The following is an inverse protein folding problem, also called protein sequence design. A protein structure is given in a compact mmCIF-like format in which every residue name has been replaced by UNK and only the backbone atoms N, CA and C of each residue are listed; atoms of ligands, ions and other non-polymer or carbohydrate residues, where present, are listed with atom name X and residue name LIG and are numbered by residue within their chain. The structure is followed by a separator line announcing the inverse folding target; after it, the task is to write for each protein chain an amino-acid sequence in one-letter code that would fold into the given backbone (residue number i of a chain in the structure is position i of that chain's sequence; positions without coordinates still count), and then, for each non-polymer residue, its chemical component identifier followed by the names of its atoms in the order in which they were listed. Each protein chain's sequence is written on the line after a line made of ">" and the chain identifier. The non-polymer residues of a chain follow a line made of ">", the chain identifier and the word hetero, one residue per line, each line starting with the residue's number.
data_IF_185257924893
#
_entry.id   IF_185257924893
#
_cell.length_a   1.000
_cell.length_b   1.000
_cell.length_c   1.000
_cell.angle_alpha   90.00
_cell.angle_beta   90.00
_cell.angle_gamma   90.00
#
_symmetry.space_group_name_H-M   'P 1'
#
loop_
_entity.id
_entity.type
_entity.pdbx_description
1 polymer ?
#
# COMPACT_ATOMS: atom_id res chain seq x y z
N UNK A 1 -18.77 -24.55 4.54
CA UNK A 1 -18.20 -23.49 5.23
C UNK A 1 -17.92 -22.50 4.40
N UNK A 2 -18.53 -21.49 4.68
CA UNK A 2 -18.66 -19.97 3.89
C UNK A 2 -17.60 -19.68 4.23
N UNK A 3 -16.95 -18.97 2.42
CA UNK A 3 -15.69 -17.81 2.92
C UNK A 3 -15.44 -17.00 2.01
N UNK A 4 -15.19 -15.41 2.86
CA UNK A 4 -15.31 -14.15 2.21
C UNK A 4 -13.95 -14.00 1.44
N UNK A 5 -13.60 -13.73 0.04
CA UNK A 5 -12.48 -13.77 -0.48
C UNK A 5 -12.60 -12.42 -0.98
N UNK A 6 -11.23 -11.45 -0.21
CA UNK A 6 -10.97 -10.34 -0.79
C UNK A 6 -9.73 -10.27 -1.93
N UNK A 7 -9.42 -10.65 -3.17
CA UNK A 7 -8.56 -9.87 -4.10
C UNK A 7 -8.04 -8.63 -4.53
N UNK A 8 -6.99 -8.35 -4.21
CA UNK A 8 -6.47 -6.77 -4.65
C UNK A 8 -5.53 -7.55 -5.58
N UNK A 9 -5.34 -7.14 -6.58
CA UNK A 9 -4.50 -6.90 -7.80
C UNK A 9 -3.85 -5.56 -8.10
N UNK A 10 -2.63 -5.27 -7.15
CA UNK A 10 -2.50 -4.06 -7.93
C UNK A 10 -1.47 -4.23 -8.74
N UNK A 11 -0.72 -2.93 -9.37
CA UNK A 11 0.15 -2.70 -10.24
C UNK A 11 1.61 -3.37 -9.79
N UNK A 12 1.97 -3.87 -8.53
CA UNK A 12 3.36 -4.47 -8.00
C UNK A 12 2.68 -5.66 -7.52
N UNK A 13 2.07 -6.02 -6.87
CA UNK A 13 1.91 -7.06 -6.18
C UNK A 13 0.25 -7.21 -6.35
N UNK A 14 -0.60 -8.40 -5.74
CA UNK A 14 -1.63 -8.70 -5.85
C UNK A 14 -1.58 -9.69 -4.37
N UNK A 15 -2.54 -9.23 -3.24
CA UNK A 15 -2.54 -9.56 -2.26
C UNK A 15 -4.22 -10.46 -2.10
N UNK A 16 -4.29 -11.68 -1.56
CA UNK A 16 -6.04 -11.87 -1.33
C UNK A 16 -5.30 -12.70 0.26
N UNK A 17 -7.27 -12.37 0.55
CA UNK A 17 -7.36 -12.57 2.08
C UNK A 17 -8.55 -13.26 2.20
N UNK A 18 -8.65 -14.58 2.54
CA UNK A 18 -9.97 -15.39 2.95
C UNK A 18 -10.09 -15.30 4.34
N UNK A 19 -11.30 -14.74 4.66
CA UNK A 19 -11.48 -14.87 6.09
C UNK A 19 -13.36 -15.55 6.07
N UNK A 20 -13.94 -15.84 7.34
CA UNK A 20 -14.86 -16.90 7.71
C UNK A 20 -15.84 -15.64 7.99
N UNK A 21 -17.07 -16.62 8.50
CA UNK A 21 -18.14 -16.09 8.62
C UNK A 21 -18.00 -14.76 9.62
N UNK A 22 -17.27 -15.20 11.06
CA UNK A 22 -17.12 -13.98 12.31
C UNK A 22 -15.61 -13.16 11.59
N UNK A 23 -15.96 -13.29 10.66
CA UNK A 23 -14.49 -12.38 10.27
C UNK A 23 -12.78 -12.45 10.47
N UNK A 24 -12.82 -13.49 10.43
CA UNK A 24 -11.19 -14.03 10.99
C UNK A 24 -10.54 -14.40 10.15
N UNK A 25 -9.07 -13.76 9.97
CA UNK A 25 -8.46 -13.96 8.45
C UNK A 25 -8.03 -15.07 8.89
N UNK A 26 -8.38 -16.36 7.79
CA UNK A 26 -7.89 -17.65 7.79
C UNK A 26 -6.51 -18.09 6.59
N UNK A 27 -6.60 -17.02 6.01
CA UNK A 27 -5.59 -17.01 4.99
C UNK A 27 -4.83 -15.42 4.11
N UNK A 28 -3.83 -15.56 3.71
CA UNK A 28 -3.40 -14.04 3.21
C UNK A 28 -2.03 -14.96 1.71
N UNK A 29 -2.18 -14.36 0.94
CA UNK A 29 -1.71 -14.32 -0.40
C UNK A 29 -1.10 -13.26 -0.51
N UNK A 30 0.68 -13.19 -0.57
CA UNK A 30 1.07 -12.68 -1.23
C UNK A 30 1.93 -13.02 -2.52
N UNK A 31 1.93 -12.16 -3.58
CA UNK A 31 2.67 -12.80 -5.18
C UNK A 31 2.74 -11.43 -6.17
N UNK A 32 3.60 -11.42 -6.76
CA UNK A 32 4.15 -10.48 -8.03
C UNK A 32 2.72 -10.74 -8.95
N UNK A 33 2.13 -9.44 -9.28
CA UNK A 33 1.22 -9.00 -10.00
C UNK A 33 1.73 -9.42 -11.55
N UNK A 34 3.34 -9.79 -11.93
CA UNK A 34 3.52 -9.94 -13.03
C UNK A 34 2.90 -9.38 -14.45
N UNK A 35 3.29 -9.65 -15.32
CA UNK A 35 2.91 -8.91 -16.79
C UNK A 35 1.03 -9.28 -16.73
N UNK A 36 1.14 -10.48 -16.62
CA UNK A 36 -0.69 -9.87 -16.76
C UNK A 36 -1.72 -10.19 -15.48
N UNK A 37 -2.66 -9.64 -15.04
CA UNK A 37 -3.31 -9.65 -13.89
C UNK A 37 -4.07 -10.74 -14.32
N UNK A 38 -4.54 -11.49 -16.01
CA UNK A 38 -5.38 -12.26 -15.71
C UNK A 38 -5.07 -13.46 -15.28
N UNK A 39 -3.33 -13.61 -15.61
CA UNK A 39 -2.65 -14.94 -15.04
C UNK A 39 -2.35 -14.71 -13.31
N UNK A 40 -2.40 -13.78 -13.10
CA UNK A 40 -2.46 -13.66 -12.20
C UNK A 40 -3.67 -13.73 -10.81
N UNK A 41 -4.71 -13.20 -11.57
CA UNK A 41 -5.81 -14.00 -11.32
C UNK A 41 -6.39 -15.50 -10.80
N UNK A 42 -5.99 -16.08 -12.49
CA UNK A 42 -5.51 -17.69 -12.33
C UNK A 42 -4.99 -18.08 -11.50
N UNK A 43 -3.93 -17.87 -11.30
CA UNK A 43 -2.67 -18.40 -10.17
C UNK A 43 -3.18 -18.56 -8.76
N UNK A 44 -4.10 -17.42 -8.52
CA UNK A 44 -4.50 -17.04 -7.37
C UNK A 44 -5.90 -18.15 -7.19
N UNK A 45 -6.14 -18.26 -8.14
CA UNK A 45 -7.35 -19.09 -8.11
C UNK A 45 -6.82 -20.81 -7.78
N UNK A 46 -6.15 -21.21 -8.72
CA UNK A 46 -5.34 -22.53 -8.41
C UNK A 46 -4.53 -22.65 -6.90
N UNK A 47 -4.15 -21.46 -6.30
CA UNK A 47 -3.88 -21.36 -4.89
C UNK A 47 -5.12 -21.98 -4.09
N UNK A 48 -5.63 -21.04 -3.96
CA UNK A 48 -7.12 -20.79 -2.62
C UNK A 48 -7.86 -22.35 -3.22
N UNK A 49 -7.78 -23.13 -4.37
CA UNK A 49 -8.23 -24.51 -4.77
C UNK A 49 -7.51 -25.41 -3.77
N UNK A 50 -6.08 -25.74 -3.72
CA UNK A 50 -5.21 -26.34 -3.49
C UNK A 50 -5.52 -26.18 -1.68
N UNK A 51 -5.59 -24.84 -1.41
CA UNK A 51 -5.89 -24.88 0.00
C UNK A 51 -7.60 -25.10 0.53
N UNK A 52 -8.22 -26.04 -0.46
CA UNK A 52 -9.27 -26.70 -0.25
C UNK A 52 -10.64 -25.67 0.07
N UNK A 53 -10.30 -24.20 -1.15
CA UNK A 53 -11.04 -23.05 -1.14
C UNK A 53 -12.30 -23.59 -1.81
N UNK A 54 -13.38 -23.77 -1.91
CA UNK A 54 -14.77 -24.01 -2.73
C UNK A 54 -15.12 -22.54 -2.85
N UNK A 55 -15.55 -22.10 -4.33
CA UNK A 55 -15.55 -21.21 -5.12
C UNK A 55 -17.36 -20.76 -5.21
N UNK A 56 -17.79 -21.83 -5.13
CA UNK A 56 -18.97 -22.40 -5.65
C UNK A 56 -20.17 -21.96 -3.98
N UNK A 57 -19.23 -22.22 -3.07
CA UNK A 57 -19.65 -21.52 -1.52
C UNK A 57 -19.23 -20.39 -1.16
N UNK A 58 -18.57 -20.10 -1.75
CA UNK A 58 -17.48 -18.68 -1.19
C UNK A 58 -18.50 -17.28 -2.16
N UNK A 59 -18.09 -16.64 -1.16
CA UNK A 59 -18.15 -15.04 -1.72
C UNK A 59 -16.73 -14.49 -2.08
N UNK A 60 -16.39 -13.67 -3.70
CA UNK A 60 -15.29 -13.40 -4.07
C UNK A 60 -15.29 -11.15 -4.54
N UNK A 61 -14.71 -11.11 -3.76
CA UNK A 61 -14.54 -9.01 -4.15
C UNK A 61 -13.38 -9.07 -4.94
N UNK A 62 -13.17 -8.61 -5.94
CA UNK A 62 -11.73 -7.64 -6.71
C UNK A 62 -12.10 -6.96 -6.38
N UNK A 63 -10.62 -5.97 -6.06
CA UNK A 63 -10.36 -4.51 -5.94
C UNK A 63 -8.55 -4.29 -6.24
N UNK A 64 -8.39 -3.25 -6.72
CA UNK A 64 -6.89 -2.69 -7.15
C UNK A 64 -7.16 -2.53 -8.77
N UNK A 65 -6.04 -2.62 -9.45
CA UNK A 65 -6.07 -1.56 -10.67
C UNK A 65 -6.46 -2.94 -11.42
N UNK A 66 -6.26 -4.58 -11.09
CA UNK A 66 -6.43 -5.64 -12.41
C UNK A 66 -7.97 -6.06 -11.43
N UNK A 67 -8.85 -5.54 -10.84
CA UNK A 67 -10.06 -5.60 -10.33
C UNK A 67 -10.86 -6.52 -11.35
N UNK A 68 -10.72 -5.91 -12.61
CA UNK A 68 -11.66 -6.11 -13.93
C UNK A 68 -11.16 -7.70 -14.27
N UNK A 69 -10.03 -8.05 -14.45
CA UNK A 69 -9.12 -9.22 -14.96
C UNK A 69 -9.86 -10.25 -13.93
N UNK A 70 -10.59 -10.27 -13.25
CA UNK A 70 -10.87 -11.14 -11.79
C UNK A 70 -12.02 -12.08 -12.25
N UNK A 71 -12.25 -12.82 -13.10
CA UNK A 71 -13.38 -13.90 -14.14
C UNK A 71 -13.89 -14.22 -12.98
N UNK A 72 -14.19 -15.23 -11.81
CA UNK A 72 -15.10 -15.29 -11.09
C UNK A 72 -14.78 -14.30 -9.69
N UNK A 73 -14.63 -13.22 -9.46
CA UNK A 73 -15.09 -12.21 -9.05
C UNK A 73 -16.59 -11.76 -8.86
N UNK A 74 -17.94 -12.25 -7.73
CA UNK A 74 -18.77 -12.00 -7.65
C UNK A 74 -19.25 -10.29 -8.08
N UNK A 75 -17.88 -9.52 -7.31
CA UNK A 75 -18.07 -8.28 -7.57
C UNK A 75 -16.79 -7.83 -7.58
N UNK A 76 -17.28 -6.42 -8.07
CA UNK A 76 -15.64 -5.27 -8.19
C UNK A 76 -15.85 -4.22 -6.88
N UNK A 77 -15.24 -3.34 -6.04
CA UNK A 77 -15.30 -2.81 -5.27
C UNK A 77 -13.90 -1.82 -5.65
N UNK A 78 -14.43 -0.08 -5.33
CA UNK A 78 -13.02 0.70 -5.75
C UNK A 78 -12.05 0.32 -4.63
N UNK A 79 -10.77 0.43 -4.67
CA UNK A 79 -9.90 0.54 -3.88
C UNK A 79 -9.61 1.39 -2.84
N UNK A 80 -9.86 2.38 -3.08
CA UNK A 80 -10.14 3.40 -2.00
C UNK A 80 -11.09 3.15 -0.82
N UNK A 81 -12.24 2.28 -1.35
CA UNK A 81 -13.79 1.92 -0.51
C UNK A 81 -12.49 0.83 0.26
N UNK A 82 -11.82 -0.14 -0.40
CA UNK A 82 -11.36 -1.93 0.06
C UNK A 82 -10.46 -0.84 1.19
N UNK A 83 -9.64 -0.26 0.66
CA UNK A 83 -8.12 0.28 2.22
C UNK A 83 -9.08 1.11 2.97
N UNK A 84 -10.16 1.82 2.51
CA UNK A 84 -11.11 2.48 4.09
C UNK A 84 -11.55 1.67 4.93
N UNK A 85 -11.41 0.51 4.04
CA UNK A 85 -13.18 -0.63 5.30
C UNK A 85 -11.72 -1.79 5.91
N UNK A 86 -10.83 -2.21 5.40
CA UNK A 86 -10.14 -2.89 5.43
C UNK A 86 -8.82 -2.15 6.74
N UNK A 87 -8.59 -0.60 6.86
CA UNK A 87 -7.75 -0.13 7.44
C UNK A 87 -8.58 0.02 8.68
N UNK A 88 -10.04 0.33 8.54
CA UNK A 88 -10.93 0.49 9.80
C UNK A 88 -11.00 -1.10 10.58
N UNK A 89 -10.62 -2.05 9.90
CA UNK A 89 -10.61 -3.37 10.70
C UNK A 89 -9.45 -3.74 11.37
N UNK A 90 -8.12 -2.89 10.58
CA UNK A 90 -7.02 -3.55 11.00
C UNK A 90 -6.92 -3.08 12.47
N UNK A 91 -7.31 -1.72 12.60
CA UNK A 91 -7.05 -0.27 13.89
C UNK A 91 -8.29 -0.52 14.75
N UNK A 92 -9.41 -1.33 14.52
CA UNK A 92 -10.70 -1.48 15.47
C UNK A 92 -10.94 -0.07 15.55
N UNK A 93 -11.32 0.79 14.29
CA UNK A 93 -11.46 2.60 14.35
C UNK A 93 -12.41 2.32 13.28
N UNK A 94 -13.33 3.34 13.76
CA UNK A 94 -14.11 3.98 13.16
C UNK A 94 -14.15 5.36 12.39
N UNK A 95 -13.18 5.72 12.71
CA UNK A 95 -12.69 7.06 11.74
C UNK A 95 -11.11 7.14 12.31
N UNK A 96 -10.49 7.45 10.88
CA UNK A 96 -9.17 7.21 10.97
C UNK A 96 -8.65 8.10 9.63
N UNK A 97 -7.42 8.13 8.91
CA UNK A 97 -6.86 8.83 7.85
C UNK A 97 -6.03 8.16 7.87
N UNK A 98 -6.21 7.41 6.49
CA UNK A 98 -5.63 5.94 5.91
C UNK A 98 -4.32 6.56 4.98
N UNK A 99 -2.84 6.62 5.02
CA UNK A 99 -1.95 6.64 4.14
C UNK A 99 -1.46 5.28 3.33
N UNK A 100 -1.82 4.98 2.55
CA UNK A 100 -1.69 4.65 1.54
C UNK A 100 -0.81 4.63 0.64
N UNK A 101 0.58 3.60 0.83
CA UNK A 101 1.58 3.62 -0.01
C UNK A 101 1.60 2.64 -1.28
N UNK A 102 1.56 2.90 -2.41
CA UNK A 102 1.29 1.79 -3.03
C UNK A 102 2.75 1.71 -4.34
N UNK A 103 2.51 0.64 -4.93
CA UNK A 103 3.76 0.43 -5.91
C UNK A 103 3.96 1.47 -7.19
N UNK A 104 2.75 2.44 -7.54
CA UNK A 104 2.55 3.52 -8.71
C UNK A 104 2.01 4.70 -8.06
N UNK A 105 1.35 4.81 -7.18
CA UNK A 105 0.45 5.27 -6.58
C UNK A 105 0.09 5.72 -4.72
N UNK A 106 -0.22 6.74 -4.61
CA UNK A 106 -0.05 6.95 -3.49
C UNK A 106 -1.89 7.65 -2.55
N UNK A 107 -2.33 7.34 -1.86
CA UNK A 107 -3.75 7.64 -1.69
C UNK A 107 -3.98 8.28 0.47
N UNK A 108 -4.44 9.56 0.37
CA UNK A 108 -5.07 9.69 1.56
C UNK A 108 -6.18 9.33 1.23
N UNK A 109 -6.74 8.47 2.65
CA UNK A 109 -8.50 8.65 2.45
C UNK A 109 -8.87 8.78 3.80
N UNK A 110 -9.52 9.74 4.08
CA UNK A 110 -10.49 9.86 5.15
C UNK A 110 -11.43 9.48 5.76
N UNK A 111 -11.75 8.35 6.53
CA UNK A 111 -12.65 7.33 6.75
C UNK A 111 -13.00 7.89 7.92
N UNK A 112 -14.83 8.45 8.10
CA UNK A 112 -15.96 8.63 9.27
C UNK A 112 -16.81 7.96 9.27
N UNK A 113 -17.03 7.53 10.39
CA UNK A 113 -18.04 5.96 10.72
C UNK A 113 -18.18 5.30 9.94
N UNK A 114 -16.48 4.19 9.54
CA UNK A 114 -16.64 3.54 8.65
C UNK A 114 -16.65 3.48 7.19
N UNK A 115 -17.15 5.02 6.96
CA UNK A 115 -17.44 5.15 5.53
C UNK A 115 -16.26 6.17 5.09
N UNK A 116 -15.55 5.99 4.09
CA UNK A 116 -15.13 6.91 3.33
C UNK A 116 -15.55 8.37 2.80
N UNK A 117 -15.19 9.50 3.79
CA UNK A 117 -15.90 10.74 3.52
C UNK A 117 -14.98 11.84 2.27
N UNK A 118 -13.58 11.51 2.15
CA UNK A 118 -12.88 12.21 1.33
C UNK A 118 -11.68 11.79 0.66
N UNK A 119 -11.01 11.74 0.03
CA UNK A 119 -9.76 11.35 -0.50
C UNK A 119 -8.80 12.39 -1.33
N UNK A 120 -7.51 11.93 -1.11
CA UNK A 120 -6.25 12.67 -2.12
C UNK A 120 -5.97 11.30 -3.01
N UNK A 121 -5.43 11.46 -4.24
CA UNK A 121 -5.11 10.38 -4.50
C UNK A 121 -3.38 11.10 -5.65
N UNK A 122 -2.70 10.47 -5.74
CA UNK A 122 -1.85 10.75 -7.01
C UNK A 122 -1.38 9.07 -7.36
N UNK A 123 -1.63 9.44 -8.65
CA UNK A 123 -1.68 8.16 -9.22
C UNK A 123 -0.97 8.41 -10.74
N UNK A 124 -0.49 9.47 -11.24
CA UNK A 124 -0.02 10.42 -12.39
C UNK A 124 2.27 10.68 -12.17
N UNK A 125 1.85 10.29 -11.15
CA UNK A 125 3.47 10.66 -11.13
C UNK A 125 3.93 9.51 -9.58
N UNK A 126 4.93 9.15 -9.97
CA UNK A 126 5.69 7.85 -9.09
C UNK A 126 6.51 8.73 -7.82
N UNK A 127 6.42 9.97 -7.89
CA UNK A 127 6.88 10.88 -6.57
C UNK A 127 6.47 10.18 -5.85
N UNK A 128 6.92 9.94 -4.06
CA UNK A 128 6.14 9.78 -2.95
C UNK A 128 5.73 7.98 -3.22
N UNK A 129 5.73 7.50 -3.93
CA UNK A 129 5.43 5.82 -4.11
C UNK A 129 6.57 4.69 -4.10
N UNK A 130 6.22 3.85 -3.54
CA UNK A 130 6.83 2.43 -3.67
C UNK A 130 7.90 2.38 -5.23
N UNK A 131 7.11 2.66 -6.32
CA UNK A 131 8.15 2.99 -7.61
C UNK A 131 9.28 3.79 -7.37
N UNK A 132 9.11 5.08 -6.80
CA UNK A 132 10.37 5.98 -6.69
C UNK A 132 11.40 5.75 -5.82
N UNK A 133 11.03 4.53 -4.69
CA UNK A 133 11.72 4.16 -3.56
C UNK A 133 12.35 2.97 -3.95
N UNK A 134 11.90 2.09 -5.04
CA UNK A 134 12.58 0.92 -5.87
C UNK A 134 13.93 1.39 -6.74
N UNK A 135 13.45 2.64 -7.37
CA UNK A 135 14.12 3.56 -8.86
C UNK A 135 15.44 3.78 -7.95
N UNK A 136 15.11 4.67 -6.98
CA UNK A 136 16.35 4.97 -5.79
C UNK A 136 17.55 4.00 -5.29
N UNK A 137 16.51 2.87 -5.00
CA UNK A 137 17.47 1.42 -4.46
C UNK A 137 18.38 0.82 -5.72
N UNK A 138 17.66 0.88 -6.47
CA UNK A 138 18.60 -0.03 -7.61
C UNK A 138 19.62 1.09 -8.36
N UNK A 139 19.23 2.77 -8.38
CA UNK A 139 20.48 3.51 -8.05
C UNK A 139 21.87 3.24 -7.15
N UNK A 140 21.44 3.25 -5.82
CA UNK A 140 22.27 3.16 -4.87
C UNK A 140 22.85 1.62 -4.68
N UNK A 141 22.35 0.44 -5.62
CA UNK A 141 23.00 -0.80 -5.24
C UNK A 141 22.32 -1.64 -4.17
N UNK A 142 20.76 -1.37 -3.79
CA UNK A 142 20.34 -1.91 -2.90
C UNK A 142 18.69 -2.26 -2.51
N UNK A 143 18.45 -3.00 -1.59
CA UNK A 143 17.16 -3.36 -1.85
C UNK A 143 16.32 -2.15 -0.99
N UNK A 144 15.09 -1.95 -1.00
CA UNK A 144 14.11 -0.51 -0.67
C UNK A 144 14.19 -0.73 0.56
N UNK A 145 14.27 -2.38 1.51
CA UNK A 145 14.07 -2.11 3.20
C UNK A 145 15.44 -1.90 3.33
N UNK A 146 17.25 -2.31 2.91
CA UNK A 146 18.24 -1.59 3.54
C UNK A 146 18.03 -0.37 2.51
N UNK A 147 17.59 0.72 2.10
CA UNK A 147 17.83 1.97 2.00
C UNK A 147 16.67 2.81 2.99
N UNK A 148 16.28 2.18 3.12
CA UNK A 148 15.17 2.82 4.58
C UNK A 148 15.86 2.45 5.92
N UNK A 149 16.91 1.31 5.98
CA UNK A 149 17.76 1.55 7.38
C UNK A 149 18.78 2.18 7.46
N UNK A 150 19.74 2.44 5.88
CA UNK A 150 20.30 3.32 5.66
C UNK A 150 20.28 4.90 5.90
N UNK A 151 18.70 5.14 5.19
CA UNK A 151 18.30 6.56 5.62
C UNK A 151 18.12 6.95 7.36
N UNK A 152 17.74 5.75 8.14
CA UNK A 152 17.74 5.95 9.49
C UNK A 152 19.70 6.55 10.05
N UNK A 153 20.63 6.49 9.32
CA UNK A 153 22.02 6.72 10.09
C UNK A 153 22.28 8.31 8.79
N UNK A 154 21.63 8.68 7.86
CA UNK A 154 22.25 9.69 7.18
C UNK A 154 21.47 11.03 7.91
N UNK A 155 21.62 11.88 6.96
CA UNK A 155 21.43 13.53 7.34
C UNK A 155 21.83 14.48 6.48
N UNK A 156 21.01 15.72 6.60
CA UNK A 156 22.29 17.04 5.54
C UNK A 156 21.94 16.79 4.24
N UNK A 157 21.78 16.20 3.89
CA UNK A 157 21.76 15.88 1.99
C UNK A 157 20.52 15.80 1.58
N UNK A 158 19.85 16.99 0.42
CA UNK A 158 18.38 16.76 0.03
C UNK A 158 18.54 16.54 -1.68
N UNK A 159 17.17 16.03 -2.31
CA UNK A 159 17.28 15.94 -3.25
C UNK A 159 15.85 17.18 -3.70
N UNK A 160 16.17 17.91 -4.75
CA UNK A 160 15.33 19.03 -4.98
C UNK A 160 14.38 18.73 -5.71
N UNK A 161 14.45 17.42 -7.02
CA UNK A 161 13.84 17.28 -8.22
C UNK A 161 12.70 16.14 -7.48
N UNK A 162 11.21 16.69 -8.09
CA UNK A 162 10.35 15.89 -7.73
C UNK A 162 9.78 14.81 -8.34
N UNK A 163 10.75 14.71 -10.15
CA UNK A 163 10.60 14.09 -10.91
C UNK A 163 11.34 12.82 -10.59
N UNK A 164 10.50 11.64 -10.67
CA UNK A 164 11.39 10.57 -10.20
C UNK A 164 13.26 10.34 -11.25
N UNK A 165 12.43 10.79 -12.67
CA UNK A 165 13.87 10.53 -13.46
C UNK A 165 15.18 11.85 -13.32
N UNK A 166 14.49 13.12 -12.64
CA UNK A 166 15.91 14.25 -12.64
C UNK A 166 16.20 14.02 -11.61
N UNK A 167 15.58 13.12 -9.91
CA UNK A 167 15.90 12.87 -8.86
C UNK A 167 17.38 11.85 -9.00
N UNK A 168 16.65 10.65 -9.98
CA UNK A 168 17.90 9.58 -10.00
C UNK A 168 19.19 10.70 -10.91
N UNK A 169 19.07 10.91 -11.19
CA UNK A 169 20.13 12.11 -12.08
C UNK A 169 20.68 12.64 -11.18
N UNK A 170 19.85 13.04 -10.40
CA UNK A 170 20.65 13.86 -8.71
C UNK A 170 21.02 12.85 -7.92
N UNK A 171 20.30 12.08 -7.39
CA UNK A 171 21.36 10.50 -6.84
C UNK A 171 22.53 10.35 -7.28
N UNK A 172 22.30 10.50 -9.02
CA UNK A 172 24.10 9.93 -9.53
C UNK A 172 24.76 10.76 -9.09
N UNK A 173 24.57 12.13 -9.43
CA UNK A 173 25.38 13.16 -9.22
C UNK A 173 26.23 13.20 -7.90
N UNK A 174 25.17 12.75 -6.83
CA UNK A 174 25.72 13.13 -5.41
C UNK A 174 26.57 11.66 -5.29
N UNK A 175 26.69 10.52 -5.46
CA UNK A 175 27.42 9.17 -5.77
C UNK A 175 28.63 9.66 -6.69
N UNK A 176 28.88 10.30 -7.66
CA UNK A 176 29.67 10.95 -8.34
C UNK A 176 30.77 12.02 -7.55
N UNK A 177 30.44 12.69 -6.85
CA UNK A 177 30.94 14.16 -5.41
C UNK A 177 31.20 13.14 -4.21
N UNK A 178 30.99 12.13 -4.01
CA UNK A 178 31.67 11.01 -3.18
C UNK A 178 30.70 11.35 -1.78
N UNK A 179 29.18 11.88 -1.59
CA UNK A 179 28.60 11.80 -0.71
C UNK A 179 28.20 10.55 -0.10
N UNK A 180 28.09 10.52 0.96
CA UNK A 180 27.74 9.24 1.96
C UNK A 180 26.61 8.43 1.52
N UNK A 181 26.62 7.14 0.94
CA UNK A 181 25.10 6.41 0.75
C UNK A 181 23.89 6.70 1.47
N UNK A 182 24.77 7.19 2.96
CA UNK A 182 23.20 6.72 4.04
C UNK A 182 22.37 8.53 4.35
N UNK A 183 23.34 9.45 3.78
CA UNK A 183 23.20 10.65 3.45
C UNK A 183 21.89 10.83 2.08
N UNK A 184 22.22 10.13 1.31
CA UNK A 184 21.34 9.92 0.19
C UNK A 184 20.17 8.90 0.42
N UNK A 185 20.22 7.77 0.82
CA UNK A 185 19.55 7.15 1.19
C UNK A 185 18.56 7.87 2.18
N UNK A 186 19.09 8.86 3.09
CA UNK A 186 18.12 9.88 4.30
C UNK A 186 17.23 10.54 2.67
N UNK A 187 18.11 11.52 2.01
CA UNK A 187 17.35 12.45 0.91
C UNK A 187 16.14 11.77 0.24
N UNK A 188 16.61 10.51 -0.50
CA UNK A 188 15.55 10.09 -0.75
C UNK A 188 14.14 9.49 -0.02
N UNK A 189 14.45 9.43 1.36
CA UNK A 189 13.25 8.79 2.27
C UNK A 189 12.10 10.33 2.46
N UNK A 190 13.16 11.17 3.09
CA UNK A 190 12.68 12.69 3.24
C UNK A 190 12.20 13.35 2.45
N UNK A 191 12.66 12.53 0.55
CA UNK A 191 11.41 13.43 -0.92
C UNK A 191 9.77 12.48 -0.79
N UNK A 192 9.93 11.35 -0.22
CA UNK A 192 8.76 11.03 0.02
C UNK A 192 8.04 11.41 1.48
N UNK A 193 8.76 11.47 2.26
CA UNK A 193 7.83 11.91 3.58
C UNK A 193 7.45 13.71 3.41
N UNK A 194 8.01 14.35 2.56
CA UNK A 194 7.88 15.60 2.10
C UNK A 194 6.40 15.59 1.02
N UNK A 195 6.43 14.37 0.31
CA UNK A 195 5.28 14.32 -0.58
C UNK A 195 4.61 14.35 -0.62
N UNK A 196 4.43 13.00 0.39
CA UNK A 196 2.84 12.58 1.32
C UNK A 196 2.43 13.45 2.54
N UNK A 197 3.45 13.95 2.78
CA UNK A 197 2.80 15.38 4.33
C UNK A 197 2.64 16.37 3.31
N UNK A 198 2.95 16.59 2.25
CA UNK A 198 2.36 17.89 1.72
C UNK A 198 0.77 17.79 1.31
N UNK A 199 0.55 16.46 0.96
CA UNK A 199 -0.70 15.36 0.70
C UNK A 199 -2.14 15.69 1.93
N UNK A 200 -1.11 15.19 2.83
CA UNK A 200 -1.49 15.06 4.08
C UNK A 200 -2.17 16.20 4.55
N UNK A 201 -1.32 17.72 4.44
CA UNK A 201 -1.40 18.77 4.69
C UNK A 201 -3.07 19.56 4.04
N UNK A 202 -2.95 19.26 2.69
CA UNK A 202 -4.10 19.72 2.05
C UNK A 202 -6.15 18.63 2.21
N UNK A 203 -5.18 17.90 3.44
CA UNK A 203 -6.74 17.36 3.85
C UNK A 203 -6.61 17.49 5.32
N UNK A 204 -7.62 17.59 5.90
CA UNK A 204 -7.98 17.38 7.43
C UNK A 204 -7.78 16.08 7.77
N UNK A 205 -6.75 16.59 8.13
CA UNK A 205 -6.29 14.81 9.22
C UNK A 205 -7.27 14.20 10.34
N UNK A 206 -8.13 13.65 10.21
CA UNK A 206 -8.56 13.08 11.66
C UNK A 206 -8.95 11.58 12.21
N UNK A 207 -8.54 11.55 13.65
CA UNK A 207 -8.55 10.19 14.39
C UNK A 207 -7.30 9.44 14.17
N UNK A 208 -6.85 8.52 14.00
CA UNK A 208 -5.92 8.12 14.04
C UNK A 208 -5.62 7.93 12.78
N UNK A 209 -4.10 8.17 12.62
CA UNK A 209 -3.12 7.87 11.28
C UNK A 209 -2.73 6.86 11.19
N UNK A 210 -3.15 6.21 9.88
CA UNK A 210 -2.60 5.11 9.51
C UNK A 210 -2.00 4.83 8.02
N UNK A 211 -0.79 3.85 8.21
CA UNK A 211 -0.25 3.93 6.98
C UNK A 211 -0.27 2.11 6.27
N UNK A 212 -0.84 2.33 5.21
CA UNK A 212 -0.99 1.04 5.02
C UNK A 212 -0.28 0.90 3.56
N UNK A 213 -0.44 -0.25 2.23
CA UNK A 213 0.24 -0.50 1.13
C UNK A 213 1.78 -1.48 1.53
N UNK A 214 2.70 -1.22 0.45
CA UNK A 214 3.73 -1.96 0.46
C UNK A 214 4.90 -1.49 1.42
N UNK A 215 4.87 -0.25 1.80
CA UNK A 215 5.95 -0.24 2.53
C UNK A 215 5.54 0.39 4.13
N UNK A 216 4.16 0.16 4.21
CA UNK A 216 3.72 0.10 6.33
C UNK A 216 4.78 -0.61 7.06
N UNK A 217 5.55 -1.78 6.32
CA UNK A 217 6.57 -2.44 7.36
C UNK A 217 7.54 -1.23 7.37
N UNK A 218 7.96 0.05 6.60
CA UNK A 218 9.79 0.59 6.96
C UNK A 218 9.50 0.88 8.18
N UNK A 219 9.92 1.04 9.30
CA UNK A 219 10.22 1.64 10.71
C UNK A 219 10.33 3.00 10.31
N UNK A 220 11.41 3.35 9.46
CA UNK A 220 12.28 4.80 9.73
C UNK A 220 11.55 5.49 8.83
N UNK A 221 10.58 5.06 7.82
CA UNK A 221 9.20 5.99 6.33
C UNK A 221 8.08 6.05 7.77
N UNK A 222 7.44 4.88 8.80
CA UNK A 222 6.23 5.70 9.24
C UNK A 222 7.05 6.66 10.27
N UNK A 223 8.05 6.59 11.12
CA UNK A 223 8.67 7.24 11.98
C UNK A 223 8.31 8.82 11.38
N UNK A 224 9.37 8.91 10.47
CA UNK A 224 9.95 10.06 9.79
C UNK A 224 8.48 10.81 9.15
N UNK A 225 7.65 10.07 8.70
CA UNK A 225 6.25 10.54 8.23
C UNK A 225 4.94 11.01 9.96
N UNK A 226 5.42 10.39 10.89
CA UNK A 226 4.67 10.56 11.90
C UNK A 226 5.77 12.46 12.58
N UNK A 227 6.61 12.43 12.43
CA UNK A 227 7.40 13.36 12.71
C UNK A 227 7.44 14.80 12.12
N UNK A 228 6.93 14.30 10.51
CA UNK A 228 6.12 15.47 9.42
C UNK A 228 4.92 15.90 9.24
N UNK A 229 4.19 15.23 10.04
CA UNK A 229 2.83 15.27 10.20
C UNK A 229 2.40 16.02 11.43
N UNK A 230 3.10 15.48 12.37
CA UNK A 230 3.27 16.02 13.70
C UNK A 230 1.58 14.89 14.54
N UNK A 231 1.85 13.77 13.78
CA UNK A 231 0.52 13.07 14.48
C UNK A 231 1.60 11.54 14.26
N UNK A 232 1.55 10.85 15.56
CA UNK A 232 2.01 9.12 15.29
C UNK A 232 0.87 8.51 14.09
N UNK A 233 1.77 7.91 13.22
CA UNK A 233 1.51 7.37 12.13
C UNK A 233 1.58 5.59 12.60
N UNK A 234 0.35 4.96 12.73
CA UNK A 234 0.25 3.28 13.03
C UNK A 234 0.41 2.73 12.51
N UNK A 235 1.36 1.38 12.50
CA UNK A 235 1.27 0.65 11.53
C UNK A 235 0.40 -1.01 11.86
N UNK A 236 0.27 -1.81 11.30
CA UNK A 236 0.07 -3.17 11.88
C UNK A 236 0.92 -3.98 10.57
N UNK A 237 0.68 -5.61 10.81
CA UNK A 237 1.65 -6.26 10.44
C UNK A 237 0.11 -7.02 8.86
N UNK A 238 -1.08 -6.42 9.50
CA UNK A 238 -2.02 -6.49 8.13
C UNK A 238 -1.89 -5.41 7.05
N UNK A 239 -1.25 -4.26 7.17
CA UNK A 239 -1.44 -2.91 7.08
C UNK A 239 -0.85 -3.17 5.54
N UNK A 240 -0.54 -3.88 4.58
CA UNK A 240 -0.15 -4.00 3.27
C UNK A 240 -1.49 -4.76 2.98
N UNK A 241 -2.05 -5.73 3.67
CA UNK A 241 -3.16 -6.42 2.99
C UNK A 241 -4.52 -5.81 3.43
N UNK A 242 -4.73 -4.61 3.61
CA UNK A 242 -5.85 -3.07 3.68
C UNK A 242 -6.83 -2.97 2.94
N UNK A 243 -6.54 -3.21 1.13
CA UNK A 243 -7.18 -3.48 0.37
C UNK A 243 -7.97 -4.65 0.21
N UNK A 244 -7.21 -5.90 0.31
CA UNK A 244 -7.82 -7.48 0.05
C UNK A 244 -8.54 -7.70 1.37
N UNK A 245 -8.77 -7.34 2.21
CA UNK A 245 -9.07 -7.08 3.43
C UNK A 245 -10.61 -6.23 3.32
N UNK A 246 -10.34 -5.33 2.61
CA UNK A 246 -11.68 -4.61 3.08
C UNK A 246 -12.67 -4.93 1.57
N UNK A 247 -11.67 -5.74 1.06
CA UNK A 247 -12.64 -6.68 -0.15
C UNK A 247 -13.31 -7.39 0.65
N UNK A 248 -12.74 -8.48 1.07
CA UNK A 248 -13.22 -10.04 2.28
C UNK A 248 -14.60 -9.03 2.66
N UNK A 249 -14.54 -8.13 3.33
CA UNK A 249 -15.28 -7.82 4.19
C UNK A 249 -16.41 -6.85 3.72
N UNK A 250 -16.20 -6.87 2.01
CA UNK A 250 -17.60 -6.33 1.38
C UNK A 250 -18.07 -7.77 0.66
N UNK A 251 -17.68 -9.00 0.55
CA UNK A 251 -17.51 -10.08 -0.12
C UNK A 251 -18.82 -10.50 1.02
N UNK A 252 -18.87 -10.22 2.58
CA UNK A 252 -19.67 -10.59 3.41
C UNK A 252 -21.34 -10.13 2.98
N UNK A 253 -20.83 -8.95 2.27
CA UNK A 253 -22.44 -8.43 1.99
C UNK A 253 -23.20 -9.33 0.77
N UNK A 254 -22.20 -9.83 -0.20
CA UNK A 254 -22.73 -10.79 -0.97
C UNK A 254 -23.70 -12.39 -0.59
N UNK A 255 -25.15 -11.96 -0.74
CA UNK A 255 -25.65 -12.88 -0.27
C UNK A 255 -26.11 -13.79 -1.74
N UNK A 256 -25.30 -15.47 -1.50
CA UNK A 256 -25.16 -16.05 -2.26
C UNK A 256 -26.51 -17.30 -2.16
#
# INVERSE_FOLDING_TARGET
>A
MKYNIGIDIGSTCAKTVVMDENKQILHRLLQPTGWSSLDTAQAIREKLEELGIDFGESAVVATGYGRISVPYADKTVTEITCHGLGACYVHDAKTLTVIDIGGQDTKLILVENGMVKDFIMNDKCSAGTGRFLEVMANTLGVRPDALCELASQGGGTSISSMCTVFAESEVISLIGRGEKKENIAFAVVDSIVKKVGSQAGRMAVQGAVCLTGGLCEFTYLKDSLSGHIGKEVQTSPDGRYAGAIGAALSAMKIRK
#
